data_IF_196250650460
#
_entry.id   IF_196250650460
#
_cell.length_a   1.000
_cell.length_b   1.000
_cell.length_c   1.000
_cell.angle_alpha   90.00
_cell.angle_beta   90.00
_cell.angle_gamma   90.00
#
_symmetry.space_group_name_H-M   'P 1'
#
loop_
_entity.id
_entity.type
_entity.pdbx_description
1 polymer ?
#
# COMPACT_ATOMS: atom_id res chain seq x y z
N UNK A 1 17.10 33.88 12.30
CA UNK A 1 16.98 33.02 11.09
C UNK A 1 16.85 31.27 11.15
N UNK A 2 17.14 31.00 12.22
CA UNK A 2 16.74 29.72 12.33
C UNK A 2 16.00 29.17 12.81
N UNK A 3 15.68 29.52 14.38
CA UNK A 3 14.05 29.41 15.39
C UNK A 3 13.09 30.59 14.29
N UNK A 4 13.41 31.23 13.31
CA UNK A 4 12.00 31.75 12.00
C UNK A 4 11.43 30.61 11.53
N UNK A 5 12.54 29.91 11.09
CA UNK A 5 12.53 28.76 9.61
C UNK A 5 11.79 27.24 10.62
N UNK A 6 11.58 27.27 12.00
CA UNK A 6 11.20 26.22 12.45
C UNK A 6 9.72 26.55 12.96
N UNK A 7 9.51 27.80 13.58
CA UNK A 7 8.36 28.41 13.48
C UNK A 7 7.74 28.21 13.07
N UNK A 8 7.84 28.47 11.37
CA UNK A 8 7.29 28.69 10.40
C UNK A 8 7.09 27.13 9.97
N UNK A 9 7.95 26.31 10.26
CA UNK A 9 7.87 24.89 9.42
C UNK A 9 6.50 24.16 10.58
N UNK A 10 6.88 24.50 11.61
CA UNK A 10 5.48 23.73 12.93
C UNK A 10 4.64 24.37 12.50
N UNK A 11 4.40 25.57 12.00
CA UNK A 11 3.14 26.46 11.92
C UNK A 11 2.58 26.08 10.70
N UNK A 12 3.00 25.33 9.44
CA UNK A 12 2.63 24.82 8.53
C UNK A 12 2.62 23.56 8.75
N UNK A 13 2.80 22.70 9.67
CA UNK A 13 2.57 20.96 9.73
C UNK A 13 1.82 21.61 10.75
N UNK A 14 1.14 22.15 11.63
CA UNK A 14 -0.03 22.02 12.10
C UNK A 14 -1.42 23.02 11.52
N UNK A 15 -1.22 23.75 10.63
CA UNK A 15 -2.25 24.00 9.50
C UNK A 15 -2.52 22.62 8.80
N UNK A 16 -1.36 21.60 7.99
CA UNK A 16 -1.54 20.92 7.28
C UNK A 16 -2.66 19.92 7.79
N UNK A 17 -2.18 19.45 8.87
CA UNK A 17 -2.81 18.69 10.18
C UNK A 17 -4.45 19.13 10.54
N UNK A 18 -4.66 20.44 10.45
CA UNK A 18 -5.44 21.15 10.83
C UNK A 18 -6.26 21.55 9.67
N UNK A 19 -6.31 21.17 8.37
CA UNK A 19 -6.87 21.55 6.93
C UNK A 19 -6.86 20.26 6.56
N UNK A 20 -5.80 18.85 6.84
CA UNK A 20 -6.14 18.14 5.99
C UNK A 20 -7.04 16.56 6.62
N UNK A 21 -7.02 17.08 8.04
CA UNK A 21 -8.19 16.08 8.96
C UNK A 21 -9.56 16.11 8.50
N UNK A 22 -9.95 17.33 8.52
CA UNK A 22 -11.82 17.56 7.96
C UNK A 22 -11.76 16.96 6.56
N UNK A 23 -10.72 17.37 5.56
CA UNK A 23 -10.91 16.69 4.09
C UNK A 23 -10.63 15.49 3.88
N UNK A 24 -9.77 14.59 4.80
CA UNK A 24 -9.75 12.77 4.87
C UNK A 24 -10.84 12.28 5.29
N UNK A 25 -11.62 13.41 6.14
CA UNK A 25 -12.75 12.67 7.24
C UNK A 25 -13.67 12.88 6.92
N UNK A 26 -13.82 13.46 5.39
CA UNK A 26 -14.38 13.76 4.31
C UNK A 26 -14.78 12.87 3.04
N UNK A 27 -13.61 12.83 2.94
CA UNK A 27 -13.73 11.68 1.87
C UNK A 27 -14.10 10.18 1.29
N UNK A 28 -14.55 9.88 0.52
CA UNK A 28 -15.73 9.11 0.53
C UNK A 28 -14.88 8.77 -1.40
N UNK A 29 -14.81 7.36 -1.17
CA UNK A 29 -14.14 6.33 -2.40
C UNK A 29 -15.66 6.30 -3.16
N UNK A 30 -15.58 6.84 -4.43
CA UNK A 30 -16.54 6.56 -5.28
C UNK A 30 -16.74 5.25 -6.00
N UNK A 31 -17.79 4.36 -5.62
CA UNK A 31 -18.13 3.29 -5.83
C UNK A 31 -17.38 2.70 -7.57
N UNK A 32 -17.72 3.44 -8.48
CA UNK A 32 -17.60 3.82 -9.97
C UNK A 32 -15.92 4.12 -10.22
N UNK A 33 -15.41 4.65 -9.09
CA UNK A 33 -13.81 4.91 -9.06
C UNK A 33 -12.72 4.32 -10.66
N UNK A 34 -13.12 2.66 -10.80
CA UNK A 34 -12.20 2.04 -11.70
C UNK A 34 -12.68 2.72 -13.51
N UNK A 35 -14.03 3.38 -13.70
CA UNK A 35 -14.02 3.95 -15.05
C UNK A 35 -13.17 5.64 -14.60
N UNK A 36 -12.85 6.18 -14.30
CA UNK A 36 -12.27 7.55 -14.40
C UNK A 36 -11.00 7.57 -14.70
N UNK A 37 -10.01 6.13 -14.87
CA UNK A 37 -8.94 6.04 -15.28
C UNK A 37 -8.60 5.58 -16.47
N UNK A 38 -7.67 6.35 -17.37
CA UNK A 38 -7.59 5.56 -18.40
C UNK A 38 -6.13 5.15 -18.63
N UNK A 39 -5.98 4.14 -18.55
CA UNK A 39 -4.51 3.56 -18.25
C UNK A 39 -4.24 3.10 -19.37
N UNK A 40 -2.62 3.39 -19.61
CA UNK A 40 -1.96 3.08 -20.79
C UNK A 40 -1.06 1.63 -20.72
N UNK A 41 -1.14 1.01 -19.26
CA UNK A 41 -0.46 -0.30 -19.31
C UNK A 41 -1.61 -1.60 -19.61
N UNK A 42 -1.28 -2.18 -20.46
CA UNK A 42 -1.71 -3.30 -20.44
C UNK A 42 -2.52 -4.21 -19.69
N UNK A 43 -1.90 -4.17 -18.61
CA UNK A 43 -2.02 -5.09 -17.74
C UNK A 43 -2.25 -4.02 -16.41
N UNK A 44 -1.77 -2.84 -16.30
CA UNK A 44 -2.39 -2.08 -15.32
C UNK A 44 -4.27 -1.70 -15.93
N UNK A 45 -4.56 -2.10 -17.31
CA UNK A 45 -5.97 -2.31 -17.50
C UNK A 45 -6.61 -3.39 -17.39
N UNK A 46 -6.49 -4.63 -17.50
CA UNK A 46 -6.48 -5.63 -16.69
C UNK A 46 -7.17 -5.62 -15.36
N UNK A 47 -5.76 -5.17 -14.45
CA UNK A 47 -6.26 -5.36 -12.69
C UNK A 47 -7.06 -3.87 -12.65
N UNK A 48 -7.30 -3.17 -12.97
CA UNK A 48 -8.52 -1.92 -13.02
C UNK A 48 -9.62 -2.38 -12.74
N UNK A 49 -10.31 -2.95 -14.21
CA UNK A 49 -12.03 -4.02 -13.89
C UNK A 49 -11.59 -4.68 -12.48
N UNK A 50 -13.22 -4.85 -11.89
CA UNK A 50 -13.45 -5.46 -11.31
C UNK A 50 -12.81 -6.99 -11.83
N UNK A 51 -12.82 -7.96 -11.01
CA UNK A 51 -12.40 -9.28 -10.99
C UNK A 51 -13.85 -10.81 -11.09
N UNK A 52 -13.33 -11.90 -11.53
CA UNK A 52 -14.48 -12.46 -11.74
C UNK A 52 -15.38 -13.03 -10.30
N UNK A 53 -14.80 -12.09 -9.25
CA UNK A 53 -16.01 -12.57 -8.30
C UNK A 53 -17.11 -12.18 -7.58
N UNK A 54 -18.25 -12.16 -7.26
CA UNK A 54 -19.17 -11.86 -6.53
C UNK A 54 -18.70 -11.49 -4.94
N UNK A 55 -18.51 -10.67 -4.35
CA UNK A 55 -18.25 -10.43 -3.11
C UNK A 55 -19.49 -9.79 -2.28
N UNK A 56 -19.23 -10.56 -1.08
CA UNK A 56 -19.60 -10.39 0.39
C UNK A 56 -19.33 -9.54 1.30
N UNK A 57 -19.79 -9.58 2.34
CA UNK A 57 -18.91 -8.93 3.30
C UNK A 57 -19.49 -8.95 4.88
N UNK A 58 -19.01 -9.27 5.67
CA UNK A 58 -19.57 -9.67 7.20
C UNK A 58 -18.69 -8.65 8.41
N UNK A 59 -19.76 -8.54 9.38
CA UNK A 59 -18.71 -7.81 10.64
C UNK A 59 -18.14 -8.81 11.29
N UNK A 60 -17.17 -9.02 11.87
CA UNK A 60 -16.48 -9.86 12.62
C UNK A 60 -16.92 -9.28 14.05
N UNK A 61 -16.68 -7.91 14.36
CA UNK A 61 -16.87 -7.48 16.00
C UNK A 61 -17.28 -6.14 15.65
N UNK A 62 -17.88 -5.10 16.89
CA UNK A 62 -18.32 -4.05 16.63
C UNK A 62 -18.44 -3.18 18.04
N UNK A 63 -17.50 -2.44 18.70
CA UNK A 63 -17.42 -1.80 19.62
C UNK A 63 -17.12 -2.47 20.71
N UNK A 64 -15.75 -3.55 20.62
CA UNK A 64 -15.21 -4.46 21.89
C UNK A 64 -14.61 -3.94 22.51
N UNK A 65 -14.51 -3.77 23.25
CA UNK A 65 -13.41 -2.75 24.44
C UNK A 65 -11.84 -3.87 24.71
N UNK A 66 -11.71 -4.89 24.20
CA UNK A 66 -10.55 -5.67 24.13
C UNK A 66 -9.62 -5.29 23.10
N UNK A 67 -10.51 -5.21 21.55
CA UNK A 67 -10.30 -4.67 20.68
C UNK A 67 -10.18 -3.13 19.97
N UNK A 68 -10.03 -2.05 21.04
CA UNK A 68 -9.97 -0.70 21.08
C UNK A 68 -11.32 -0.06 20.64
N UNK A 69 -12.82 -0.74 21.20
CA UNK A 69 -13.61 -0.24 20.25
C UNK A 69 -14.09 0.16 19.00
N UNK A 70 -13.37 -0.95 18.01
CA UNK A 70 -13.56 -0.40 17.04
C UNK A 70 -14.29 -1.86 16.27
N UNK A 71 -15.01 -1.32 14.99
CA UNK A 71 -15.55 -2.64 14.00
C UNK A 71 -14.57 -2.91 13.43
N UNK A 72 -14.67 -3.99 12.96
CA UNK A 72 -13.59 -5.13 12.18
C UNK A 72 -14.89 -5.90 11.02
N UNK A 73 -14.71 -5.16 9.73
CA UNK A 73 -15.50 -5.70 8.96
C UNK A 73 -14.08 -6.85 7.53
N UNK A 74 -14.94 -8.09 7.02
CA UNK A 74 -14.22 -8.76 5.99
C UNK A 74 -14.93 -8.30 4.93
N UNK A 75 -14.10 -8.19 3.37
CA UNK A 75 -15.01 -8.43 2.16
C UNK A 75 -14.05 -9.57 1.27
N UNK A 76 -15.16 -10.68 1.08
CA UNK A 76 -14.51 -11.86 0.62
C UNK A 76 -15.16 -12.35 -0.53
N UNK A 77 -14.46 -13.49 -1.30
CA UNK A 77 -15.10 -13.70 -2.81
C UNK A 77 -15.88 -14.76 -2.24
N UNK A 78 -17.27 -14.85 -3.02
CA UNK A 78 -18.48 -16.08 -3.21
C UNK A 78 -17.51 -17.16 -3.57
N UNK A 79 -17.56 -18.01 -2.78
CA UNK A 79 -16.92 -19.20 -3.61
C UNK A 79 -17.81 -20.03 -4.64
N UNK A 80 -17.33 -20.70 -5.58
CA UNK A 80 -17.83 -21.11 -6.63
C UNK A 80 -18.03 -22.79 -6.78
N UNK A 81 -19.19 -23.33 -6.27
CA UNK A 81 -19.42 -25.05 -6.30
C UNK A 81 -18.39 -25.61 -6.93
N UNK A 82 -17.65 -26.77 -6.05
CA UNK A 82 -16.71 -27.47 -7.12
C UNK A 82 -15.47 -26.48 -7.23
N UNK A 83 -15.43 -25.46 -6.54
CA UNK A 83 -13.85 -24.33 -7.05
C UNK A 83 -13.22 -24.00 -5.38
N UNK A 84 -13.97 -24.47 -4.70
CA UNK A 84 -13.64 -23.55 -3.28
C UNK A 84 -11.96 -24.25 -2.62
N UNK A 85 -11.50 -22.92 -2.28
CA UNK A 85 -9.96 -23.18 -2.20
C UNK A 85 -10.08 -22.02 -1.08
N UNK A 86 -9.30 -22.15 0.38
CA UNK A 86 -8.76 -21.16 0.67
C UNK A 86 -8.37 -20.19 -0.21
N UNK A 87 -8.44 -18.37 0.37
CA UNK A 87 -7.59 -17.46 -0.44
C UNK A 87 -6.85 -16.62 0.43
N UNK A 88 -6.08 -15.71 -0.63
CA UNK A 88 -5.28 -15.33 0.39
C UNK A 88 -5.89 -13.74 1.44
N UNK A 89 -5.30 -13.55 2.16
CA UNK A 89 -5.52 -12.55 3.16
C UNK A 89 -5.23 -11.17 2.82
N UNK A 90 -5.68 -10.13 2.77
CA UNK A 90 -5.02 -8.86 2.59
C UNK A 90 -5.66 -7.99 4.21
N UNK A 91 -4.82 -7.84 4.79
CA UNK A 91 -4.97 -6.99 5.67
C UNK A 91 -5.03 -5.26 5.55
N UNK A 92 -5.65 -4.07 5.84
CA UNK A 92 -5.95 -2.95 5.51
C UNK A 92 -5.44 -1.92 6.68
N UNK A 93 -4.73 -0.89 6.43
CA UNK A 93 -4.46 0.07 7.41
C UNK A 93 -5.09 1.38 7.00
N UNK A 94 -6.29 1.81 7.38
CA UNK A 94 -6.52 3.65 6.68
C UNK A 94 -5.63 4.51 6.99
N UNK A 95 -5.64 5.46 6.28
CA UNK A 95 -5.17 7.16 6.37
C UNK A 95 -5.91 7.52 7.89
N UNK A 96 -5.46 8.98 8.39
CA UNK A 96 -5.45 9.28 9.36
C UNK A 96 -7.20 9.93 9.25
N UNK A 97 -8.20 9.67 10.09
CA UNK A 97 -9.53 9.86 10.05
C UNK A 97 -10.46 8.83 8.74
N UNK A 98 -9.61 7.97 8.15
CA UNK A 98 -10.13 6.71 7.17
C UNK A 98 -11.19 5.83 8.57
N UNK A 99 -11.09 5.07 7.65
CA UNK A 99 -12.18 3.95 8.22
C UNK A 99 -12.18 2.90 6.99
N UNK A 100 -12.26 1.74 7.26
CA UNK A 100 -12.60 0.24 6.33
C UNK A 100 -13.72 0.86 5.92
N UNK A 101 -15.38 1.10 6.71
CA UNK A 101 -16.20 1.49 5.66
C UNK A 101 -16.44 2.87 4.06
N UNK A 102 -15.33 3.49 4.79
CA UNK A 102 -15.16 4.69 3.44
C UNK A 102 -14.16 4.00 2.07
N UNK A 103 -13.26 3.40 2.80
CA UNK A 103 -12.43 2.30 1.72
C UNK A 103 -13.11 1.19 1.29
N UNK A 104 -14.40 1.11 1.37
CA UNK A 104 -15.15 -0.30 0.94
C UNK A 104 -14.94 -0.64 -0.39
N UNK A 105 -15.01 0.59 -1.44
CA UNK A 105 -14.65 0.25 -2.97
C UNK A 105 -13.74 -0.66 -3.25
N UNK A 106 -12.81 0.41 -2.92
CA UNK A 106 -11.14 -0.16 -3.09
C UNK A 106 -10.98 -1.98 -2.61
N UNK A 107 -11.92 -1.96 -1.09
CA UNK A 107 -11.80 -3.56 -0.49
C UNK A 107 -12.67 -4.42 -1.45
N UNK A 108 -14.04 -3.87 -2.10
CA UNK A 108 -14.75 -4.49 -2.61
C UNK A 108 -13.84 -5.40 -4.27
N UNK A 109 -13.10 -4.35 -4.53
CA UNK A 109 -12.43 -4.55 -6.30
C UNK A 109 -11.21 -5.47 -6.01
N UNK A 110 -10.35 -5.59 -4.43
CA UNK A 110 -9.73 -6.34 -4.62
C UNK A 110 -10.32 -8.06 -4.10
N UNK A 111 -11.08 -7.58 -3.38
CA UNK A 111 -12.32 -8.89 -2.84
C UNK A 111 -12.44 -9.66 -4.35
N UNK A 112 -13.26 -9.13 -5.16
CA UNK A 112 -13.63 -9.29 -6.63
C UNK A 112 -12.54 -10.03 -7.36
N UNK A 113 -11.39 -9.85 -6.95
CA UNK A 113 -9.86 -10.78 -7.66
C UNK A 113 -9.31 -11.72 -6.50
N UNK A 114 -9.99 -12.51 -5.83
CA UNK A 114 -10.04 -13.15 -4.90
C UNK A 114 -9.26 -13.37 -3.70
N UNK A 115 -9.09 -12.01 -3.21
CA UNK A 115 -8.95 -11.52 -1.38
C UNK A 115 -9.83 -11.99 -0.65
N UNK A 116 -9.74 -12.72 0.84
CA UNK A 116 -9.96 -12.01 1.56
C UNK A 116 -10.08 -10.56 1.88
N UNK A 117 -10.47 -9.73 2.34
CA UNK A 117 -9.86 -8.55 2.71
C UNK A 117 -10.43 -7.77 4.15
N UNK A 118 -9.61 -7.32 4.61
CA UNK A 118 -10.04 -7.19 6.49
C UNK A 118 -9.25 -5.90 6.76
N UNK A 119 -10.38 -5.47 7.24
CA UNK A 119 -10.34 -4.03 7.70
C UNK A 119 -11.09 -3.41 9.26
N UNK A 120 -10.28 -2.27 9.21
CA UNK A 120 -11.22 -1.89 10.79
C UNK A 120 -11.35 -0.32 10.46
N UNK A 121 -12.46 0.01 11.78
CA UNK A 121 -12.90 1.67 11.64
C UNK A 121 -11.72 2.89 12.55
N UNK A 122 -10.29 1.79 12.87
CA UNK A 122 -9.67 2.86 13.77
C UNK A 122 -8.98 3.76 13.03
N UNK A 123 -9.15 5.37 13.56
CA UNK A 123 -8.73 5.81 12.46
C UNK A 123 -6.89 7.00 12.93
N UNK A 124 -6.59 6.09 13.68
CA UNK A 124 -5.31 6.01 13.45
C UNK A 124 -4.18 4.74 13.56
N UNK A 125 -4.42 4.15 12.72
CA UNK A 125 -3.46 2.83 12.86
C UNK A 125 -1.97 3.27 12.56
N UNK A 126 -1.55 3.85 12.61
CA UNK A 126 0.44 4.26 12.88
C UNK A 126 0.70 2.87 13.72
N UNK A 127 0.49 2.75 14.77
CA UNK A 127 0.64 1.93 15.93
C UNK A 127 1.02 0.87 15.63
N UNK A 128 0.05 0.27 14.67
CA UNK A 128 0.38 -1.56 14.06
C UNK A 128 -0.81 -1.89 15.24
N UNK A 129 -1.30 -1.63 16.22
CA UNK A 129 -2.02 -2.44 17.10
C UNK A 129 -3.56 -3.25 16.47
N UNK A 130 -4.32 -1.89 15.47
CA UNK A 130 -5.54 -2.19 15.04
C UNK A 130 -5.10 -3.47 13.94
N UNK A 131 -4.24 -3.45 13.09
CA UNK A 131 -3.77 -4.58 12.18
C UNK A 131 -3.45 -5.78 12.96
N UNK A 132 -2.65 -6.11 13.90
CA UNK A 132 -2.87 -7.51 14.85
C UNK A 132 -4.12 -7.58 15.15
N UNK A 133 -4.97 -6.75 15.80
CA UNK A 133 -6.42 -7.45 15.79
C UNK A 133 -7.25 -7.50 14.27
N UNK A 134 -7.26 -6.77 13.62
CA UNK A 134 -7.88 -7.41 12.19
C UNK A 134 -7.55 -8.54 12.05
N UNK A 135 -6.27 -8.68 11.74
CA UNK A 135 -5.55 -10.35 11.54
C UNK A 135 -6.41 -11.22 12.50
N UNK A 136 -5.86 -11.17 14.21
CA UNK A 136 -6.89 -12.38 15.34
C UNK A 136 -7.96 -12.22 14.56
N UNK A 137 -9.02 -11.51 14.43
CA UNK A 137 -10.42 -12.00 14.34
C UNK A 137 -10.33 -12.24 12.98
N UNK A 138 -9.98 -11.96 11.70
CA UNK A 138 -10.07 -12.75 10.78
C UNK A 138 -9.67 -14.45 10.87
N UNK A 139 -8.39 -14.68 11.81
CA UNK A 139 -7.56 -15.88 11.69
C UNK A 139 -8.93 -16.69 12.99
N UNK A 140 -9.58 -16.05 14.07
CA UNK A 140 -10.37 -16.11 14.70
C UNK A 140 -11.61 -17.03 13.50
N UNK A 141 -12.15 -16.38 12.79
CA UNK A 141 -13.48 -16.27 12.39
C UNK A 141 -13.10 -17.53 11.02
N UNK A 142 -11.88 -17.96 10.56
CA UNK A 142 -11.29 -18.93 9.94
C UNK A 142 -11.22 -20.00 10.77
N UNK A 143 -11.35 -20.22 11.54
CA UNK A 143 -11.53 -22.05 12.86
C UNK A 143 -13.03 -21.56 12.83
N UNK A 144 -13.77 -20.76 13.18
CA UNK A 144 -15.35 -20.60 13.90
C UNK A 144 -16.27 -21.66 12.91
N UNK A 145 -16.75 -22.61 13.24
CA UNK A 145 -17.59 -23.34 12.06
C UNK A 145 -19.03 -22.84 11.37
N UNK A 146 -19.00 -21.67 12.37
CA UNK A 146 -20.50 -20.65 12.25
C UNK A 146 -20.02 -19.25 11.66
N UNK A 147 -18.66 -19.17 11.02
CA UNK A 147 -18.42 -17.82 10.45
C UNK A 147 -18.60 -18.22 9.13
N UNK A 148 -19.38 -17.57 8.39
CA UNK A 148 -19.07 -17.58 6.64
C UNK A 148 -17.51 -17.77 6.20
N UNK A 149 -16.49 -17.22 6.75
CA UNK A 149 -15.01 -17.35 7.00
C UNK A 149 -14.17 -18.79 7.22
N UNK A 150 -15.28 -19.91 7.32
CA UNK A 150 -14.90 -20.95 7.76
C UNK A 150 -13.79 -21.57 6.80
N UNK A 151 -12.38 -21.79 6.89
CA UNK A 151 -11.50 -22.45 6.11
C UNK A 151 -11.52 -21.93 4.84
N UNK A 152 -11.69 -20.53 4.71
CA UNK A 152 -11.90 -19.18 3.55
C UNK A 152 -10.35 -19.18 3.12
N UNK A 153 -9.73 -18.91 4.33
CA UNK A 153 -8.42 -18.09 4.61
C UNK A 153 -7.35 -19.07 4.13
N UNK A 154 -6.42 -19.01 3.13
CA UNK A 154 -4.71 -18.99 3.36
C UNK A 154 -3.52 -18.56 4.56
N UNK A 155 -3.70 -19.12 5.76
CA UNK A 155 -3.17 -18.37 6.81
C UNK A 155 -1.59 -18.53 6.47
N UNK A 156 -1.03 -19.10 5.44
CA UNK A 156 0.34 -19.00 4.51
C UNK A 156 0.14 -17.91 3.44
N UNK A 157 -0.10 -17.44 3.27
CA UNK A 157 -0.66 -16.44 2.25
C UNK A 157 -1.44 -14.94 2.62
N UNK A 158 -0.69 -14.10 3.40
CA UNK A 158 -1.17 -13.03 4.59
C UNK A 158 -0.39 -11.89 3.63
N UNK A 159 -0.88 -10.68 3.36
CA UNK A 159 -0.52 -9.32 2.81
C UNK A 159 -1.09 -8.37 3.91
N UNK A 160 -0.13 -7.10 3.84
CA UNK A 160 -0.78 -6.09 4.33
C UNK A 160 -0.55 -4.90 3.59
N UNK A 161 -1.66 -3.83 3.68
CA UNK A 161 -1.71 -2.81 2.60
C UNK A 161 -1.99 -1.54 3.63
N UNK A 162 -1.08 -0.52 3.96
CA UNK A 162 -1.13 0.47 4.62
C UNK A 162 -1.42 1.85 3.69
N UNK A 163 -2.11 3.22 4.32
CA UNK A 163 -2.23 4.02 3.49
C UNK A 163 -1.99 5.39 4.32
N UNK A 164 -1.13 6.48 3.74
CA UNK A 164 -0.93 7.45 4.57
C UNK A 164 -0.41 7.04 5.92
N UNK A 165 -0.75 7.57 6.87
CA UNK A 165 0.06 7.09 8.07
C UNK A 165 -0.02 5.42 8.65
N UNK A 166 -1.10 4.85 7.82
CA UNK A 166 -1.41 3.69 7.43
C UNK A 166 -0.32 3.02 7.08
N UNK A 167 0.65 3.30 6.33
CA UNK A 167 1.86 2.84 5.73
C UNK A 167 3.33 2.97 7.38
N UNK A 168 3.13 3.85 8.19
CA UNK A 168 4.19 3.78 8.99
C UNK A 168 3.14 2.44 10.53
N UNK A 169 1.94 2.60 9.78
CA UNK A 169 1.50 0.89 10.94
C UNK A 169 1.62 0.08 10.31
N UNK A 170 2.03 -0.07 8.96
CA UNK A 170 2.32 -1.35 7.84
C UNK A 170 3.57 -1.69 8.48
N UNK A 171 4.72 -0.95 8.56
CA UNK A 171 5.78 -1.20 9.39
C UNK A 171 5.78 -1.39 10.58
N UNK A 172 5.27 -0.70 11.33
CA UNK A 172 5.16 -0.83 13.00
C UNK A 172 4.13 -2.57 13.09
N UNK A 173 3.74 -2.83 12.23
CA UNK A 173 2.95 -4.41 12.35
C UNK A 173 4.00 -5.17 12.19
N UNK A 174 4.58 -5.48 10.93
CA UNK A 174 5.77 -6.36 10.74
C UNK A 174 6.60 -6.25 12.10
N UNK A 175 7.20 -5.54 12.98
CA UNK A 175 8.28 -5.50 14.18
C UNK A 175 7.11 -6.01 14.73
N UNK A 176 5.45 -6.55 15.08
CA UNK A 176 4.82 -6.81 16.32
C UNK A 176 5.10 -8.44 16.62
N UNK A 177 4.22 -8.93 17.25
CA UNK A 177 4.20 -10.35 17.29
C UNK A 177 3.59 -11.22 16.69
N UNK A 178 3.09 -10.67 15.36
CA UNK A 178 2.90 -11.71 14.24
C UNK A 178 3.08 -11.17 12.96
N UNK A 179 4.24 -9.85 13.04
CA UNK A 179 4.91 -9.53 11.72
C UNK A 179 5.83 -10.76 10.38
N UNK A 180 5.97 -11.71 11.00
CA UNK A 180 6.27 -13.01 10.26
C UNK A 180 5.21 -13.77 9.89
N UNK A 181 4.10 -13.65 9.95
CA UNK A 181 2.74 -13.95 8.83
C UNK A 181 2.71 -12.97 7.94
N UNK A 182 3.39 -12.13 7.79
CA UNK A 182 3.02 -11.39 6.55
C UNK A 182 3.83 -11.68 5.36
N UNK A 183 3.38 -12.06 3.78
CA UNK A 183 4.08 -12.10 3.16
C UNK A 183 4.87 -11.05 2.41
N UNK A 184 3.97 -10.28 1.96
CA UNK A 184 4.17 -9.04 0.90
C UNK A 184 3.13 -7.85 1.65
N UNK A 185 4.44 -6.24 1.40
CA UNK A 185 3.56 -5.29 2.01
C UNK A 185 3.36 -4.42 0.50
N UNK A 186 2.38 -3.05 1.07
CA UNK A 186 2.26 -2.53 0.00
C UNK A 186 1.90 -1.08 0.88
N UNK A 187 2.72 0.01 0.68
CA UNK A 187 2.70 1.02 0.79
C UNK A 187 2.05 2.49 -0.16
N UNK A 188 0.92 2.96 0.60
CA UNK A 188 0.32 3.93 -0.57
C UNK A 188 0.13 5.56 0.17
N UNK A 189 1.11 6.30 -0.75
CA UNK A 189 1.40 7.43 -0.26
C UNK A 189 1.56 7.34 1.25
N UNK A 190 2.56 6.40 1.91
CA UNK A 190 2.81 6.10 3.30
C UNK A 190 3.43 7.33 3.19
N UNK A 191 3.27 8.06 5.04
CA UNK A 191 4.32 8.96 6.04
C UNK A 191 5.67 8.44 5.76
N UNK A 192 6.72 9.07 5.35
CA UNK A 192 8.04 8.68 5.10
C UNK A 192 8.55 8.67 6.91
N UNK A 193 9.54 7.72 6.88
CA UNK A 193 10.17 7.76 8.43
C UNK A 193 11.15 9.18 8.97
N UNK A 194 11.67 9.62 7.86
CA UNK A 194 11.65 11.10 8.21
C UNK A 194 10.96 12.46 8.54
N UNK A 195 9.51 12.23 8.17
CA UNK A 195 8.47 12.78 8.33
C UNK A 195 8.47 12.79 9.83
N UNK A 196 8.00 11.63 10.20
CA UNK A 196 8.25 11.10 11.70
C UNK A 196 8.84 11.68 12.70
N UNK A 197 10.02 11.70 12.14
CA UNK A 197 11.25 12.00 12.89
C UNK A 197 11.61 13.81 13.08
N UNK A 198 10.42 14.82 12.00
CA UNK A 198 10.58 15.73 11.65
C UNK A 198 9.38 16.51 12.12
N UNK A 199 8.62 15.57 12.71
CA UNK A 199 7.18 16.03 13.45
C UNK A 199 7.01 15.93 14.99
N UNK A 200 8.12 14.87 15.31
CA UNK A 200 8.26 13.99 16.59
C UNK A 200 6.71 13.44 16.60
N UNK A 201 6.83 12.58 15.96
CA UNK A 201 5.31 11.59 16.13
C UNK A 201 6.16 10.11 16.31
N UNK A 202 6.31 9.52 17.30
CA UNK A 202 6.82 8.57 17.62
C UNK A 202 6.41 6.94 16.88
N UNK A 203 4.91 7.16 16.81
CA UNK A 203 4.11 5.75 15.86
C UNK A 203 4.40 6.38 14.36
N UNK A 204 5.12 7.07 13.79
CA UNK A 204 5.63 7.47 12.27
C UNK A 204 7.08 7.15 12.25
N UNK A 205 7.31 6.78 13.29
CA UNK A 205 9.43 6.01 13.52
C UNK A 205 9.01 4.62 13.41
N UNK A 206 9.61 4.43 12.08
CA UNK A 206 9.76 2.72 11.99
C UNK A 206 11.45 2.83 11.38
N UNK A 207 11.82 1.17 10.90
CA UNK A 207 13.18 1.32 10.49
C UNK A 207 12.75 0.14 8.99
N UNK A 208 12.78 0.73 7.94
CA UNK A 208 12.79 0.23 6.55
C UNK A 208 13.85 -0.84 6.52
N UNK A 209 15.10 -1.03 7.36
CA UNK A 209 15.86 -1.81 7.36
C UNK A 209 15.64 -3.51 7.46
N UNK A 210 14.54 -3.50 8.30
CA UNK A 210 13.80 -4.55 9.12
C UNK A 210 13.30 -5.32 7.94
N UNK A 211 12.59 -4.40 6.91
CA UNK A 211 11.66 -4.97 6.27
C UNK A 211 12.49 -6.06 5.24
N UNK A 212 12.21 -7.34 5.23
CA UNK A 212 12.52 -8.77 4.80
C UNK A 212 11.41 -9.30 3.40
N UNK A 213 10.51 -9.24 3.77
CA UNK A 213 9.51 -9.58 2.82
C UNK A 213 9.14 -8.61 1.25
N UNK A 214 8.44 -8.96 0.10
CA UNK A 214 8.41 -8.40 -1.29
C UNK A 214 7.62 -7.08 -0.58
N UNK A 215 8.04 -5.62 -1.13
CA UNK A 215 7.49 -4.37 -0.79
C UNK A 215 7.10 -3.80 -2.24
N UNK A 216 5.79 -3.08 -2.20
CA UNK A 216 5.44 -2.30 -3.29
C UNK A 216 5.33 -0.69 -2.58
N UNK A 217 5.98 0.25 -2.92
CA UNK A 217 5.89 1.39 -2.41
C UNK A 217 5.26 1.92 -3.68
N UNK A 218 3.85 3.18 -3.59
CA UNK A 218 3.11 3.85 -4.51
C UNK A 218 2.79 5.14 -3.82
N UNK A 219 2.53 5.99 -4.69
CA UNK A 219 2.87 7.26 -4.44
C UNK A 219 2.45 8.16 -5.41
N UNK A 220 1.75 9.43 -4.98
CA UNK A 220 1.06 10.63 -6.17
C UNK A 220 2.56 11.40 -6.25
N UNK A 221 2.07 12.23 -7.67
CA UNK A 221 2.77 13.22 -8.15
C UNK A 221 1.86 14.71 -7.68
N UNK A 222 1.50 14.52 -7.18
CA UNK A 222 0.74 15.32 -6.78
C UNK A 222 0.94 16.55 -5.33
N UNK A 223 0.82 17.57 -5.17
CA UNK A 223 1.91 18.63 -4.06
C UNK A 223 1.77 17.98 -2.75
N UNK A 224 0.58 17.72 -2.15
CA UNK A 224 1.09 16.86 -0.83
C UNK A 224 1.77 15.64 -0.59
N UNK A 225 1.69 14.77 -2.34
CA UNK A 225 2.38 13.62 -1.89
C UNK A 225 3.75 13.84 -1.63
N UNK A 226 4.06 15.02 -3.09
CA UNK A 226 5.37 15.53 -2.92
C UNK A 226 6.41 16.65 -2.53
N UNK A 227 5.26 16.98 -1.25
CA UNK A 227 6.32 18.10 -0.74
C UNK A 227 6.01 17.89 0.89
N UNK A 228 4.63 16.99 1.11
CA UNK A 228 4.54 16.93 2.60
C UNK A 228 4.45 15.34 3.11
N UNK A 229 3.65 14.38 2.25
CA UNK A 229 3.44 12.93 3.09
C UNK A 229 4.51 11.89 2.36
N UNK A 230 5.16 12.04 1.25
CA UNK A 230 5.71 10.90 0.33
C UNK A 230 6.93 11.34 -0.35
N UNK A 231 7.60 12.82 -0.19
CA UNK A 231 8.67 13.12 -0.74
C UNK A 231 9.31 12.33 -1.64
N UNK A 232 10.15 12.85 -2.74
CA UNK A 232 10.24 11.61 -3.44
C UNK A 232 12.07 10.86 -3.09
N UNK A 233 12.60 12.25 -2.48
CA UNK A 233 13.73 11.62 -1.74
C UNK A 233 13.96 10.81 -0.59
N UNK A 234 13.08 10.98 -0.17
CA UNK A 234 12.93 10.20 1.66
C UNK A 234 12.36 8.71 1.05
N UNK A 235 11.04 8.85 -0.03
CA UNK A 235 10.58 7.62 -0.77
C UNK A 235 11.63 6.71 -0.86
N UNK A 236 12.67 7.10 -1.79
CA UNK A 236 13.39 6.69 -2.40
C UNK A 236 14.62 5.77 -1.23
N UNK A 237 14.65 6.75 -0.10
CA UNK A 237 15.82 6.77 0.68
C UNK A 237 15.10 5.35 1.54
N UNK A 238 13.71 5.43 2.05
CA UNK A 238 12.95 4.29 2.63
C UNK A 238 13.22 3.23 1.65
N UNK A 239 12.92 3.36 -0.19
CA UNK A 239 13.41 2.16 -0.76
C UNK A 239 14.61 1.66 -0.51
N UNK A 240 15.57 2.35 -0.42
CA UNK A 240 17.23 1.73 -0.47
C UNK A 240 17.59 0.86 0.38
N UNK A 241 16.61 1.32 2.18
CA UNK A 241 16.95 0.52 3.34
C UNK A 241 15.98 -0.78 3.01
N UNK A 242 15.02 -1.22 2.82
CA UNK A 242 14.37 -2.16 2.34
C UNK A 242 15.75 -3.27 1.69
N UNK A 243 15.86 -4.21 2.80
CA UNK A 243 16.43 -5.44 2.73
C UNK A 243 15.86 -6.51 1.54
N UNK A 244 14.68 -6.28 1.22
CA UNK A 244 14.00 -7.41 0.38
C UNK A 244 14.50 -7.61 -0.86
N UNK A 245 14.93 -8.70 -1.33
CA UNK A 245 15.21 -8.82 -3.06
C UNK A 245 14.02 -8.41 -3.91
N UNK A 246 12.74 -8.22 -3.45
CA UNK A 246 11.81 -8.02 -4.69
C UNK A 246 11.25 -6.92 -4.11
N UNK A 247 11.42 -6.07 -4.30
CA UNK A 247 10.87 -4.28 -3.94
C UNK A 247 10.25 -3.68 -5.38
N UNK A 248 9.36 -2.87 -5.70
CA UNK A 248 8.78 -1.90 -6.09
C UNK A 248 8.93 -0.66 -5.78
N UNK A 249 9.21 0.64 -6.16
CA UNK A 249 7.95 1.89 -6.18
C UNK A 249 8.25 2.50 -7.71
N UNK A 250 7.09 3.44 -7.23
CA UNK A 250 6.84 4.22 -8.76
C UNK A 250 5.49 5.38 -7.78
N UNK A 251 5.90 6.62 -8.76
CA UNK A 251 4.37 7.63 -8.46
C UNK A 251 3.80 7.71 -9.40
N UNK A 252 2.31 7.66 -9.38
CA UNK A 252 1.46 8.03 -10.24
C UNK A 252 1.25 9.27 -10.43
N UNK A 253 0.94 9.74 -11.79
CA UNK A 253 0.98 10.77 -12.64
C UNK A 253 -0.68 11.41 -12.06
N UNK A 254 -0.73 12.58 -12.11
CA UNK A 254 -1.78 13.26 -11.63
C UNK A 254 -2.77 12.71 -10.90
N UNK A 255 -2.07 11.98 -9.84
CA UNK A 255 -2.60 11.68 -8.58
C UNK A 255 -2.25 12.44 -7.31
N UNK A 256 -2.95 12.55 -6.30
CA UNK A 256 -2.00 13.58 -5.20
C UNK A 256 -2.55 12.28 -4.53
N UNK A 257 -2.81 12.63 -2.60
CA UNK A 257 -2.88 11.85 -1.52
C UNK A 257 -4.08 11.01 -1.32
N UNK A 258 -4.84 12.25 -1.67
CA UNK A 258 -6.52 11.94 -1.90
C UNK A 258 -7.14 10.42 -2.57
N UNK A 259 -6.51 11.10 -3.95
CA UNK A 259 -7.05 9.75 -5.08
C UNK A 259 -6.07 8.91 -5.16
N UNK A 260 -4.77 9.06 -4.91
CA UNK A 260 -3.54 7.78 -5.29
C UNK A 260 -4.22 6.43 -5.02
N UNK A 261 -4.82 5.99 -4.05
CA UNK A 261 -5.36 4.79 -3.39
C UNK A 261 -6.05 4.43 -5.01
N UNK A 262 -7.20 4.91 -5.56
CA UNK A 262 -7.57 4.53 -6.59
C UNK A 262 -7.04 4.58 -7.91
N UNK A 263 -6.09 5.41 -8.06
CA UNK A 263 -5.53 5.99 -8.71
C UNK A 263 -4.11 4.53 -8.94
N UNK A 264 -3.70 4.24 -8.05
CA UNK A 264 -2.83 2.97 -7.80
C UNK A 264 -3.13 1.46 -7.78
N UNK A 265 -5.10 1.31 -7.41
CA UNK A 265 -4.93 0.15 -7.46
C UNK A 265 -5.05 -0.91 -8.73
N UNK A 266 -5.03 -0.80 -9.64
CA UNK A 266 -4.45 -1.64 -10.47
C UNK A 266 -2.90 -2.29 -10.40
N UNK A 267 -2.10 -1.27 -10.00
CA UNK A 267 -0.88 -1.84 -9.97
C UNK A 267 -0.82 -2.54 -8.64
N UNK A 268 -1.27 -2.07 -7.26
CA UNK A 268 -1.42 -2.81 -5.83
C UNK A 268 -2.13 -4.03 -5.96
N UNK A 269 -3.57 -4.34 -6.81
CA UNK A 269 -4.18 -5.79 -7.18
C UNK A 269 -3.05 -6.46 -7.62
N UNK A 270 -2.29 -5.76 -8.90
CA UNK A 270 -1.51 -6.82 -9.77
C UNK A 270 -0.59 -7.34 -8.46
N UNK A 271 0.22 -6.53 -7.72
CA UNK A 271 1.49 -6.84 -7.30
C UNK A 271 0.97 -7.96 -6.15
N UNK A 272 -0.08 -7.92 -5.45
CA UNK A 272 -1.33 -8.80 -4.31
C UNK A 272 -0.79 -9.98 -5.28
N UNK A 273 -2.33 -10.12 -6.68
CA UNK A 273 -2.04 -10.83 -7.39
C UNK A 273 -0.61 -12.18 -7.59
N UNK A 274 0.17 -10.97 -8.02
CA UNK A 274 1.60 -12.07 -7.65
C UNK A 274 1.77 -12.67 -6.30
N UNK A 275 2.06 -11.65 -5.94
CA UNK A 275 2.78 -12.06 -4.38
C UNK A 275 2.02 -13.31 -3.61
N UNK A 276 0.65 -13.20 -3.46
CA UNK A 276 -0.22 -14.06 -2.76
C UNK A 276 -1.11 -15.40 -3.54
N UNK A 277 -0.94 -14.84 -4.76
CA UNK A 277 -1.69 -15.78 -5.70
C UNK A 277 -1.12 -16.39 -7.19
N UNK A 278 0.33 -16.10 -6.87
CA UNK A 278 1.18 -16.92 -7.59
C UNK A 278 0.64 -16.40 -9.68
N UNK A 279 0.27 -15.29 -9.61
CA UNK A 279 0.03 -15.06 -11.26
C UNK A 279 0.71 -14.48 -11.87
N UNK A 280 1.32 -15.06 -12.91
CA UNK A 280 2.40 -14.77 -13.52
C UNK A 280 2.11 -13.58 -14.59
N UNK A 281 0.95 -13.83 -14.76
CA UNK A 281 0.29 -12.39 -15.67
C UNK A 281 0.89 -10.82 -15.06
N UNK A 282 0.09 -10.81 -13.74
CA UNK A 282 0.60 -9.70 -12.73
C UNK A 282 2.17 -9.36 -12.21
N UNK A 283 2.80 -10.28 -12.35
CA UNK A 283 4.10 -10.35 -12.18
C UNK A 283 4.86 -9.75 -13.15
N UNK A 284 4.82 -9.92 -14.37
CA UNK A 284 5.20 -8.77 -15.69
C UNK A 284 5.20 -7.42 -15.28
N UNK A 285 4.24 -6.78 -14.54
CA UNK A 285 4.46 -5.40 -14.34
C UNK A 285 5.40 -5.09 -13.67
N UNK A 286 6.33 -5.93 -12.92
CA UNK A 286 7.34 -5.72 -11.84
C UNK A 286 8.89 -6.37 -12.31
N UNK A 287 8.46 -7.46 -13.42
CA UNK A 287 9.44 -8.17 -13.63
C UNK A 287 9.94 -8.55 -14.69
N UNK A 288 11.25 -9.34 -15.42
CA UNK A 288 11.58 -9.99 -16.78
C UNK A 288 12.34 -8.47 -17.14
N UNK A 289 12.51 -8.92 -18.76
CA UNK A 289 13.53 -7.75 -19.57
C UNK A 289 13.08 -6.44 -19.45
N UNK A 290 11.24 -6.41 -19.34
CA UNK A 290 10.82 -5.15 -19.78
C UNK A 290 9.68 -4.74 -18.87
N UNK A 291 9.71 -4.63 -17.61
CA UNK A 291 8.64 -4.37 -16.62
C UNK A 291 7.70 -3.02 -16.88
N UNK A 292 6.04 -4.11 -16.96
CA UNK A 292 5.43 -2.51 -17.51
C UNK A 292 5.61 -0.92 -16.48
N UNK A 293 5.73 -1.42 -15.21
CA UNK A 293 5.77 -0.41 -14.48
C UNK A 293 6.88 0.96 -14.86
N UNK A 294 8.25 -0.03 -15.48
CA UNK A 294 8.83 1.09 -15.69
C UNK A 294 9.02 1.85 -16.95
N UNK A 295 8.07 1.52 -17.94
CA UNK A 295 7.86 1.91 -19.31
C UNK A 295 6.32 3.20 -19.59
N UNK A 296 5.28 2.58 -18.03
CA UNK A 296 4.44 2.97 -18.59
C UNK A 296 4.46 4.73 -18.17
N UNK A 297 3.73 5.38 -19.13
CA UNK A 297 3.64 6.90 -19.30
C UNK A 297 2.96 7.61 -17.97
N UNK A 298 1.80 6.62 -17.44
CA UNK A 298 1.06 7.28 -16.63
C UNK A 298 2.04 7.10 -14.64
N UNK A 299 3.06 6.78 -14.93
CA UNK A 299 4.53 6.27 -13.86
C UNK A 299 5.50 7.15 -13.77
N UNK A 300 5.81 7.57 -12.93
CA UNK A 300 7.28 8.16 -12.98
C UNK A 300 7.89 7.71 -11.56
N UNK A 301 9.55 7.90 -11.44
CA UNK A 301 10.45 7.53 -11.04
C UNK A 301 10.18 5.92 -10.50
N UNK A 302 9.28 5.11 -11.26
CA UNK A 302 9.58 3.83 -11.04
C UNK A 302 10.75 3.13 -10.83
N UNK A 303 10.90 2.47 -9.72
CA UNK A 303 11.92 1.49 -9.68
C UNK A 303 11.82 -0.09 -9.19
N UNK A 304 12.29 -0.86 -9.64
CA UNK A 304 12.15 -2.43 -9.74
C UNK A 304 13.22 -3.25 -9.28
N UNK A 305 13.42 -3.65 -7.86
CA UNK A 305 14.50 -4.52 -7.75
C UNK A 305 13.97 -5.90 -7.70
N UNK A 306 14.41 -6.90 -8.42
CA UNK A 306 13.99 -8.17 -8.31
C UNK A 306 15.12 -8.86 -8.87
N UNK A 307 15.15 -10.07 -8.59
CA UNK A 307 16.70 -11.20 -8.94
C UNK A 307 15.98 -11.51 -10.64
N UNK A 308 15.22 -11.97 -11.04
CA UNK A 308 14.31 -11.73 -12.84
C UNK A 308 14.64 -10.50 -13.52
N UNK A 309 14.90 -9.75 -12.80
CA UNK A 309 14.77 -8.16 -13.80
C UNK A 309 16.62 -7.96 -13.90
N UNK A 310 16.85 -8.07 -15.70
CA UNK A 310 17.67 -7.64 -15.93
C UNK A 310 17.57 -5.75 -16.03
N UNK A 311 18.19 -5.24 -15.17
CA UNK A 311 18.60 -3.93 -14.98
C UNK A 311 19.01 -3.39 -16.52
N UNK A 312 18.44 -2.73 -17.77
CA UNK A 312 18.86 -1.68 -18.19
C UNK A 312 20.10 -1.16 -17.87
N UNK A 313 21.76 -1.75 -18.38
CA UNK A 313 22.70 -1.23 -18.05
C UNK A 313 23.27 0.29 -17.26
N UNK A 314 23.27 0.62 -16.27
CA UNK A 314 23.28 2.17 -16.18
C UNK A 314 24.55 2.28 -16.13
N UNK A 315 25.31 1.66 -16.58
CA UNK A 315 26.66 1.97 -17.06
C UNK A 315 27.01 2.74 -18.18
N UNK A 316 26.19 3.38 -19.33
CA UNK A 316 25.91 3.56 -20.70
C UNK A 316 25.97 4.74 -20.55
N UNK A 317 25.38 5.42 -19.35
CA UNK A 317 25.43 7.08 -19.08
C UNK A 317 26.41 7.91 -18.48
N UNK A 318 27.03 7.30 -17.80
CA UNK A 318 28.31 7.66 -17.18
C UNK A 318 29.48 7.90 -18.22
N UNK A 319 29.63 6.45 -19.39
CA UNK A 319 30.49 6.90 -20.33
C UNK A 319 30.22 7.93 -21.43
N UNK A 320 29.30 8.36 -21.37
CA UNK A 320 28.83 9.38 -22.78
C UNK A 320 29.06 10.54 -21.82
N UNK A 321 29.06 10.83 -20.61
CA UNK A 321 29.15 12.09 -19.57
C UNK A 321 30.84 12.76 -19.35
N UNK A 322 31.49 11.32 -19.33
CA UNK A 322 32.93 11.47 -18.81
C UNK A 322 34.01 11.46 -20.15
N UNK A 323 33.66 11.69 -21.65
CA UNK A 323 34.22 11.59 -22.86
C UNK A 323 34.52 13.57 -23.38
N UNK A 324 33.81 14.05 -22.52
CA UNK A 324 34.09 15.49 -23.17
C UNK A 324 34.93 16.61 -22.29
N UNK A 325 36.04 16.11 -21.35
CA UNK A 325 36.84 16.75 -20.91
C UNK A 325 38.08 16.18 -21.17
N UNK A 326 38.75 16.91 -22.12
CA UNK A 326 40.40 16.82 -22.64
C UNK A 326 40.63 16.99 -24.42
N UNK A 327 40.42 18.48 -24.65
CA UNK A 327 41.59 18.54 -25.45
C UNK A 327 41.23 20.09 -25.65
N UNK A 328 42.04 21.12 -25.44
CA UNK A 328 42.17 22.76 -25.54
C UNK A 328 43.00 22.78 -24.51
N UNK A 329 44.48 23.10 -25.12
CA UNK A 329 45.69 23.39 -24.80
C UNK A 329 46.83 23.59 -25.33
#
# INVERSE_FOLDING_TARGET
MKHIKKILAAGICLAASLYLTPAMAAYEIDPDYTMKYNDPGKIEQRYRWHGPYEVKSVVLSDGEAKYGNYKYKVWYPVQQAGRERPRPLVITLNGTGGSCDKDEPIFRHLASWGFVVAGNTDAQTAPGFSAEWTLDQALAANQDSKSPLYHQIDEKKIGIVGYSQGGAGAYNTLEGKDGDKFKTMVTVSGVTESIGKKLHLPVWIYDPSKVTIPVFMAAGTGILDRKLITPLDEMKENYSKIQSKTAAMGRRKDADHLDIQTAADAYITAWLRWQLDDDIYAKRVFTGKDPEILRNPAWDNAEVRNPETTQPNRLKSELINGSSRKFGG
#
